data_IF_737169879259
#
_entry.id   IF_737169879259
#
_cell.length_a   1.000
_cell.length_b   1.000
_cell.length_c   1.000
_cell.angle_alpha   90.00
_cell.angle_beta   90.00
_cell.angle_gamma   90.00
#
_symmetry.space_group_name_H-M   'P 1'
#
loop_
_entity.id
_entity.type
_entity.pdbx_description
1 polymer ?
#
# COMPACT_ATOMS: atom_id res chain seq x y z
N UNK A 1 7.01 -22.11 17.69
CA UNK A 1 7.07 -21.24 16.35
C UNK A 1 6.08 -20.71 16.03
N UNK A 2 6.51 -19.23 15.98
CA UNK A 2 5.17 -18.24 15.34
C UNK A 2 4.95 -18.22 13.89
N UNK A 3 3.52 -18.45 14.01
CA UNK A 3 3.06 -18.32 12.48
C UNK A 3 2.61 -17.08 12.25
N UNK A 4 2.93 -16.35 10.83
CA UNK A 4 2.53 -14.81 10.73
C UNK A 4 2.02 -15.01 9.22
N UNK A 5 0.58 -14.72 9.28
CA UNK A 5 0.64 -14.09 7.91
C UNK A 5 0.40 -12.80 7.39
N UNK A 6 1.64 -12.57 6.64
CA UNK A 6 1.97 -11.55 6.13
C UNK A 6 1.54 -10.83 4.70
N UNK A 7 0.37 -10.08 4.58
CA UNK A 7 -0.15 -9.08 3.46
C UNK A 7 0.74 -8.57 2.72
N UNK A 8 1.25 -8.59 1.67
CA UNK A 8 1.48 -7.57 0.51
C UNK A 8 0.86 -7.31 -0.79
N UNK A 9 1.66 -6.87 -1.61
CA UNK A 9 1.18 -6.74 -3.40
C UNK A 9 2.11 -7.48 -3.77
N UNK A 10 1.85 -8.20 -4.80
CA UNK A 10 2.36 -8.98 -5.95
C UNK A 10 3.15 -8.02 -6.93
N UNK A 11 3.61 -6.84 -6.08
CA UNK A 11 3.90 -5.86 -7.28
C UNK A 11 5.67 -6.16 -7.22
N UNK A 12 6.45 -5.71 -8.22
CA UNK A 12 8.11 -6.10 -8.19
C UNK A 12 9.07 -5.71 -7.02
N UNK A 13 8.41 -4.41 -6.34
CA UNK A 13 9.05 -3.92 -5.31
C UNK A 13 8.84 -4.65 -3.99
N UNK A 14 7.62 -5.49 -3.65
CA UNK A 14 7.22 -6.14 -2.67
C UNK A 14 8.00 -7.30 -3.20
N UNK A 15 8.15 -8.14 -4.08
CA UNK A 15 8.75 -8.86 -3.92
C UNK A 15 10.18 -9.09 -3.99
N UNK A 16 10.66 -7.87 -4.12
CA UNK A 16 11.98 -7.89 -3.77
C UNK A 16 12.39 -7.53 -2.28
N UNK A 17 11.15 -6.76 -1.78
CA UNK A 17 11.09 -6.74 -0.58
C UNK A 17 11.24 -7.87 0.91
N UNK A 18 10.12 -8.79 -0.07
CA UNK A 18 10.06 -10.13 0.89
C UNK A 18 10.74 -11.40 0.82
N UNK A 19 11.18 -11.34 -0.86
CA UNK A 19 12.07 -12.49 -1.31
C UNK A 19 13.06 -13.07 -0.35
N UNK A 20 13.87 -12.37 0.61
CA UNK A 20 14.29 -13.07 1.76
C UNK A 20 13.38 -13.95 2.85
N UNK A 21 12.70 -13.87 3.24
CA UNK A 21 11.69 -14.21 4.02
C UNK A 21 11.04 -15.49 3.37
N UNK A 22 10.41 -14.89 1.82
CA UNK A 22 9.66 -15.95 0.95
C UNK A 22 10.72 -17.06 0.52
N UNK A 23 11.60 -16.96 0.34
CA UNK A 23 12.92 -18.45 -0.17
C UNK A 23 13.92 -19.10 1.28
N UNK A 24 13.18 -18.63 2.32
CA UNK A 24 13.94 -19.28 3.59
C UNK A 24 15.41 -18.32 3.66
N UNK A 25 16.01 -17.73 3.09
CA UNK A 25 17.24 -17.19 2.93
C UNK A 25 17.34 -15.99 4.57
N UNK A 26 16.37 -15.55 5.14
CA UNK A 26 16.25 -14.67 6.24
C UNK A 26 16.44 -15.84 7.05
N UNK A 27 17.07 -16.18 7.77
CA UNK A 27 16.80 -17.24 9.19
C UNK A 27 15.91 -16.58 10.34
N UNK A 28 15.17 -17.22 10.57
CA UNK A 28 13.78 -16.82 11.81
C UNK A 28 12.96 -17.58 12.25
N UNK A 29 12.72 -17.46 14.00
CA UNK A 29 12.55 -18.26 14.75
C UNK A 29 10.83 -18.25 14.37
N UNK A 30 9.92 -17.65 13.32
CA UNK A 30 8.85 -17.05 12.72
C UNK A 30 8.90 -18.24 11.18
N UNK A 31 7.25 -18.47 11.42
CA UNK A 31 7.03 -18.84 10.07
C UNK A 31 5.92 -18.22 8.71
N UNK A 32 6.29 -17.92 7.84
CA UNK A 32 5.10 -16.58 6.88
C UNK A 32 4.77 -17.36 5.71
N UNK A 33 3.52 -17.02 5.61
CA UNK A 33 2.85 -17.25 5.13
C UNK A 33 1.97 -15.78 4.36
N UNK A 34 2.81 -15.90 3.32
CA UNK A 34 2.41 -14.99 2.22
C UNK A 34 1.53 -14.68 1.42
N UNK A 35 0.87 -13.69 1.70
CA UNK A 35 -1.16 -13.63 1.36
C UNK A 35 -0.98 -12.12 0.83
N UNK A 36 -0.91 -12.58 -1.03
CA UNK A 36 -0.84 -11.46 -2.13
C UNK A 36 -2.11 -10.64 -2.55
N UNK A 37 -2.46 -9.90 -1.85
CA UNK A 37 -3.71 -8.83 -2.62
C UNK A 37 -3.02 -7.70 -3.18
N UNK A 38 -4.08 -7.18 -3.33
CA UNK A 38 -4.07 -5.42 -4.15
C UNK A 38 -3.71 -4.70 -2.83
N UNK A 39 -2.97 -3.43 -2.74
CA UNK A 39 -2.99 -2.47 -1.72
C UNK A 39 -4.30 -2.34 -1.02
N UNK A 40 -5.62 -1.80 -1.74
CA UNK A 40 -7.50 -1.08 -1.05
C UNK A 40 -7.22 -2.32 -0.21
N UNK A 41 -7.47 -3.91 -0.79
CA UNK A 41 -7.86 -4.92 0.04
C UNK A 41 -7.12 -5.43 1.27
N UNK A 42 -5.59 -4.98 1.07
CA UNK A 42 -4.60 -5.27 2.32
C UNK A 42 -5.31 -3.81 3.30
N UNK A 43 -5.43 -2.31 3.03
CA UNK A 43 -6.19 -1.78 3.53
C UNK A 43 -7.57 -1.84 4.48
N UNK A 44 -8.02 -2.02 4.04
CA UNK A 44 -9.44 -3.23 4.22
C UNK A 44 -9.61 -3.98 5.59
N UNK A 45 -8.78 -4.97 4.91
CA UNK A 45 -8.15 -6.01 6.00
C UNK A 45 -7.51 -5.62 7.42
N UNK A 46 -6.75 -4.60 6.71
CA UNK A 46 -6.27 -4.14 7.95
C UNK A 46 -7.07 -3.41 9.46
N UNK A 47 -8.15 -2.76 8.67
CA UNK A 47 -9.06 -1.85 9.06
C UNK A 47 -9.87 -3.24 9.98
N UNK A 48 -10.20 -4.06 9.98
CA UNK A 48 -10.57 -5.29 10.75
C UNK A 48 -9.88 -6.25 11.19
N UNK A 49 -8.48 -5.77 11.29
CA UNK A 49 -7.44 -6.61 11.92
C UNK A 49 -7.25 -8.15 11.59
N UNK A 50 -7.36 -8.31 10.36
CA UNK A 50 -7.23 -9.25 9.67
C UNK A 50 -6.06 -10.45 9.46
N UNK A 51 -4.75 -9.91 9.54
CA UNK A 51 -3.16 -10.44 9.42
C UNK A 51 -2.67 -9.98 10.47
N UNK A 52 -2.01 -11.00 10.75
CA UNK A 52 -0.39 -10.33 11.68
C UNK A 52 0.19 -9.69 11.35
N UNK A 53 0.39 -9.77 10.35
CA UNK A 53 1.32 -8.42 9.61
C UNK A 53 0.96 -8.09 8.23
N UNK A 54 0.98 -6.65 7.57
CA UNK A 54 0.37 -6.59 6.28
C UNK A 54 1.25 -5.28 6.03
N UNK A 55 1.67 -5.08 4.12
CA UNK A 55 1.44 -3.54 3.86
C UNK A 55 -0.12 -3.25 3.79
N UNK A 56 -0.07 -1.46 4.24
CA UNK A 56 -0.43 -0.47 4.15
C UNK A 56 -0.04 0.33 3.89
N UNK A 57 -0.90 1.46 3.11
CA UNK A 57 -0.70 2.46 2.65
C UNK A 57 -0.50 3.52 4.08
N UNK A 58 0.28 4.91 3.83
CA UNK A 58 0.37 5.99 4.70
C UNK A 58 -0.94 6.60 5.43
N UNK A 59 -2.09 6.71 4.25
CA UNK A 59 -3.27 7.13 3.97
C UNK A 59 -4.02 6.42 4.78
N UNK A 60 -3.73 5.08 4.89
CA UNK A 60 -4.59 4.02 5.27
C UNK A 60 -4.09 3.48 6.84
N UNK A 61 -3.06 3.68 7.54
CA UNK A 61 -2.16 3.13 8.69
C UNK A 61 -3.02 4.75 9.66
N UNK A 62 -3.26 5.91 9.46
CA UNK A 62 -4.01 7.02 9.88
C UNK A 62 -5.17 6.47 10.45
N UNK A 63 -5.86 5.32 10.40
CA UNK A 63 -7.12 4.59 10.53
C UNK A 63 -7.08 3.84 10.94
N UNK A 64 -5.47 2.97 11.53
CA UNK A 64 -5.62 1.78 12.08
C UNK A 64 -4.23 1.88 13.22
N UNK A 65 -3.72 2.60 13.49
CA UNK A 65 -2.91 3.05 14.30
C UNK A 65 -3.15 2.04 15.54
N UNK A 66 -4.54 2.14 15.65
CA UNK A 66 -4.55 1.72 17.26
C UNK A 66 -4.47 0.20 17.47
N UNK A 67 -4.48 -0.48 16.36
CA UNK A 67 -4.41 -1.90 16.19
C UNK A 67 -3.22 -2.54 15.83
N UNK A 68 -2.42 -1.84 14.57
CA UNK A 68 -0.97 -2.10 13.95
C UNK A 68 0.32 -0.84 14.93
N UNK A 69 1.22 -1.84 15.19
CA UNK A 69 2.58 -0.98 15.01
C UNK A 69 3.48 -0.57 13.64
N UNK A 70 3.81 0.45 13.26
CA UNK A 70 4.56 0.77 12.58
C UNK A 70 5.83 0.36 12.25
N UNK A 71 6.03 -0.93 11.62
CA UNK A 71 7.59 -1.49 11.44
C UNK A 71 8.64 -0.09 11.22
N UNK A 72 10.05 -0.27 11.38
CA UNK A 72 11.41 0.74 10.97
C UNK A 72 11.81 0.32 9.97
N UNK A 73 11.52 -1.02 9.44
CA UNK A 73 11.50 -1.11 7.90
C UNK A 73 10.36 -1.66 6.71
N UNK A 74 10.99 -2.13 5.67
CA UNK A 74 10.08 -2.68 4.92
C UNK A 74 8.86 -1.81 4.05
N UNK A 75 9.60 -0.41 3.58
CA UNK A 75 8.39 1.11 2.53
C UNK A 75 9.23 0.68 1.65
N UNK A 76 7.78 0.92 0.77
CA UNK A 76 8.25 1.70 -0.52
C UNK A 76 8.19 3.00 -0.61
N UNK A 77 9.35 4.12 -0.60
CA UNK A 77 9.55 5.53 -0.91
C UNK A 77 9.66 5.83 -2.90
N UNK A 78 8.88 7.04 -2.79
CA UNK A 78 9.29 7.60 -3.81
C UNK A 78 10.06 8.69 -3.70
N UNK A 79 11.35 9.05 -4.25
CA UNK A 79 11.78 10.31 -3.87
C UNK A 79 12.30 11.03 -5.14
N UNK A 80 11.58 12.80 -5.13
CA UNK A 80 11.80 13.54 -6.30
C UNK A 80 10.22 12.86 -7.50
N UNK A 81 9.36 11.91 -7.09
CA UNK A 81 8.47 11.17 -7.94
C UNK A 81 7.15 11.58 -6.85
N UNK A 82 6.28 11.10 -7.45
CA UNK A 82 4.94 10.60 -7.16
C UNK A 82 3.80 9.80 -7.43
N UNK A 83 2.62 10.10 -7.09
CA UNK A 83 1.53 9.56 -7.82
C UNK A 83 1.27 10.55 -9.41
N UNK A 84 1.11 9.87 -10.34
CA UNK A 84 0.80 10.54 -11.77
C UNK A 84 -1.00 10.65 -12.05
N UNK A 85 -1.67 11.42 -12.54
CA UNK A 85 -2.53 11.17 -13.44
C UNK A 85 -2.11 11.01 -14.72
N UNK A 86 -2.92 9.78 -15.34
CA UNK A 86 -2.78 9.39 -16.41
C UNK A 86 -3.79 9.44 -17.55
N UNK A 87 -3.68 9.83 -18.60
CA UNK A 87 -4.94 9.91 -19.58
C UNK A 87 -4.31 9.50 -20.92
N UNK A 88 -5.29 9.45 -21.85
CA UNK A 88 -5.32 8.69 -23.56
C UNK A 88 -4.95 10.16 -24.26
N UNK A 89 -5.54 11.21 -23.48
CA UNK A 89 -5.05 12.30 -24.43
C UNK A 89 -4.76 13.76 -23.31
N UNK A 90 -4.09 14.55 -23.75
CA UNK A 90 -3.63 16.19 -22.45
C UNK A 90 -4.67 15.95 -22.51
N UNK A 91 -5.15 16.56 -21.08
CA UNK A 91 -6.50 17.48 -20.45
C UNK A 91 -5.67 18.40 -19.29
N UNK A 92 -6.49 19.33 -19.75
CA UNK A 92 -6.44 20.75 -18.76
C UNK A 92 -6.71 20.67 -17.50
N UNK A 93 -6.04 21.23 -16.34
CA UNK A 93 -6.44 21.34 -15.18
C UNK A 93 -7.78 21.59 -14.81
N UNK A 94 -8.58 22.55 -15.75
CA UNK A 94 -9.89 22.59 -15.27
C UNK A 94 -11.05 21.45 -15.87
N UNK A 95 -10.73 21.22 -17.04
CA UNK A 95 -11.32 20.22 -17.23
C UNK A 95 -11.02 18.67 -16.49
N UNK A 96 -10.49 18.65 -15.93
CA UNK A 96 -9.69 17.31 -15.05
C UNK A 96 -10.09 17.12 -13.87
N UNK A 97 -11.21 18.58 -13.31
CA UNK A 97 -11.84 18.96 -12.23
C UNK A 97 -13.73 18.39 -12.94
N UNK A 98 -13.84 18.07 -13.75
CA UNK A 98 -14.98 17.60 -14.41
C UNK A 98 -15.03 16.18 -14.77
N UNK A 99 -13.83 15.91 -14.92
CA UNK A 99 -13.28 14.27 -15.29
C UNK A 99 -13.32 13.29 -14.54
N UNK A 100 -14.25 12.13 -14.81
CA UNK A 100 -14.08 10.57 -13.62
C UNK A 100 -13.23 10.24 -14.13
N UNK A 101 -11.79 10.38 -12.50
CA UNK A 101 -10.90 9.50 -12.31
C UNK A 101 -10.47 7.97 -11.42
N UNK A 102 -10.19 7.64 -12.55
CA UNK A 102 -9.96 6.12 -11.84
C UNK A 102 -9.29 5.82 -11.08
N UNK A 103 -9.24 5.44 -9.71
CA UNK A 103 -8.29 5.71 -8.61
C UNK A 103 -7.95 4.05 -8.16
N UNK A 104 -6.99 3.99 -7.06
CA UNK A 104 -6.59 2.34 -7.29
C UNK A 104 -7.08 2.01 -5.64
N UNK A 105 -8.02 2.79 -4.74
CA UNK A 105 -8.86 2.99 -3.82
C UNK A 105 -9.05 3.81 -3.30
N UNK A 106 -9.83 4.07 -2.20
CA UNK A 106 -9.97 5.33 -1.35
C UNK A 106 -9.55 5.39 -0.09
N UNK A 107 -8.48 3.86 0.91
CA UNK A 107 -7.62 4.54 1.40
C UNK A 107 -6.18 4.53 1.06
N UNK A 108 -5.91 4.40 -0.16
CA UNK A 108 -4.92 4.23 -0.49
C UNK A 108 -3.52 6.07 -0.79
N UNK A 109 -2.82 6.21 -0.55
CA UNK A 109 -2.13 7.63 -0.55
C UNK A 109 -1.80 8.20 -1.93
N UNK A 110 -2.37 7.41 -2.95
CA UNK A 110 -2.54 8.15 -3.99
C UNK A 110 -3.81 8.87 -4.34
N UNK A 111 -5.00 8.33 -3.64
CA UNK A 111 -6.18 9.24 -3.34
C UNK A 111 -5.76 10.40 -2.27
N UNK A 112 -5.13 10.10 -1.38
CA UNK A 112 -4.87 11.00 -0.62
C UNK A 112 -4.68 12.50 -1.39
N UNK A 113 -3.23 12.25 -2.04
CA UNK A 113 -3.04 13.01 -2.88
C UNK A 113 -3.00 13.53 -4.07
N UNK A 114 -4.22 12.96 -4.69
CA UNK A 114 -5.38 13.68 -5.73
C UNK A 114 -6.66 14.15 -4.70
N UNK A 115 -7.06 13.85 -3.42
CA UNK A 115 -7.94 14.97 -2.83
C UNK A 115 -6.96 16.19 -3.00
N UNK A 116 -5.57 16.16 -2.17
CA UNK A 116 -5.04 17.39 -1.41
C UNK A 116 -4.77 18.79 -2.80
N UNK A 117 -4.55 17.98 -4.01
CA UNK A 117 -4.18 18.83 -5.09
C UNK A 117 -5.92 19.29 -5.67
N UNK A 118 -7.14 18.68 -5.58
CA UNK A 118 -8.23 19.32 -5.36
C UNK A 118 -8.66 20.43 -4.65
N UNK A 119 -8.11 19.99 -3.35
CA UNK A 119 -8.47 21.26 -2.39
C UNK A 119 -8.12 22.52 -2.05
N UNK A 120 -6.72 22.92 -2.54
CA UNK A 120 -6.26 23.85 -3.32
C UNK A 120 -6.86 24.94 -4.73
#
# INVERSE_FOLDING_TARGET
>A
MQHIRLGHSPDSDDAFMFWGLASGEVASDMTFEHILRDIQTLNDWAREGKLESTAVSVHAFAYVADKYALLRHGGSFGDDYGPMIVAKQPISGDDLKETVIAVPGLLTSAYLSLNLYFAD
#
